data_IF_885090589729
#
_entry.id   IF_885090589729
#
_cell.length_a   1.000
_cell.length_b   1.000
_cell.length_c   1.000
_cell.angle_alpha   90.00
_cell.angle_beta   90.00
_cell.angle_gamma   90.00
#
_symmetry.space_group_name_H-M   'P 1'
#
loop_
_entity.id
_entity.type
_entity.pdbx_description
1 polymer ?
#
# COMPACT_ATOMS: atom_id res chain seq x y z
N UNK A 1 11.16 16.32 -3.22
CA UNK A 1 10.31 16.15 -4.29
C UNK A 1 10.29 14.82 -4.95
N UNK A 2 9.64 14.18 -5.13
CA UNK A 2 9.41 13.01 -6.50
C UNK A 2 8.36 13.73 -7.33
N UNK A 3 8.66 13.47 -8.70
CA UNK A 3 7.47 14.45 -9.80
C UNK A 3 7.66 12.97 -11.42
N UNK A 4 6.68 13.09 -11.51
CA UNK A 4 6.46 11.88 -12.46
C UNK A 4 5.99 13.10 -13.81
N UNK A 5 6.12 12.84 -14.36
CA UNK A 5 5.57 12.83 -16.21
C UNK A 5 4.82 12.04 -16.56
N UNK A 6 3.45 12.64 -16.48
CA UNK A 6 1.96 11.85 -16.46
C UNK A 6 1.57 11.43 -18.40
N UNK A 7 2.30 11.78 -18.89
CA UNK A 7 2.19 11.58 -20.49
C UNK A 7 3.51 10.96 -21.14
N UNK A 8 2.99 10.77 -22.54
CA UNK A 8 4.19 10.41 -23.42
C UNK A 8 5.17 11.85 -24.21
N UNK A 9 4.51 12.85 -24.12
CA UNK A 9 5.30 13.89 -24.59
C UNK A 9 5.35 15.06 -23.18
N UNK A 10 4.91 14.77 -22.09
CA UNK A 10 5.22 15.74 -20.75
C UNK A 10 6.97 16.13 -20.54
N UNK A 11 7.37 15.48 -20.75
CA UNK A 11 8.96 15.87 -20.50
C UNK A 11 9.20 16.78 -21.39
N UNK A 12 9.23 15.98 -22.76
CA UNK A 12 9.61 16.88 -23.97
C UNK A 12 8.67 18.61 -24.23
N UNK A 13 7.93 18.21 -23.44
CA UNK A 13 7.02 19.57 -23.01
C UNK A 13 8.06 20.32 -21.89
N UNK A 14 8.01 19.88 -21.08
CA UNK A 14 8.36 20.60 -20.04
C UNK A 14 9.81 21.40 -20.46
N UNK A 15 11.00 20.36 -21.37
CA UNK A 15 12.29 21.04 -21.45
C UNK A 15 11.48 21.90 -22.78
N UNK A 16 11.28 22.11 -23.27
CA UNK A 16 10.12 23.21 -24.29
C UNK A 16 9.72 24.21 -23.78
N UNK A 17 8.95 24.35 -22.53
CA UNK A 17 8.27 25.26 -21.62
C UNK A 17 7.29 25.33 -22.17
N UNK A 18 6.51 23.98 -22.75
CA UNK A 18 4.80 24.22 -23.04
C UNK A 18 3.73 23.69 -21.44
N UNK A 19 2.56 23.47 -21.94
CA UNK A 19 2.07 23.46 -20.90
C UNK A 19 2.01 21.72 -21.03
N UNK A 20 2.53 21.05 -19.49
CA UNK A 20 2.02 19.84 -19.28
C UNK A 20 1.94 19.53 -18.30
N UNK A 21 0.98 17.90 -18.08
CA UNK A 21 0.55 17.33 -17.20
C UNK A 21 1.86 16.64 -16.39
N UNK A 22 1.55 17.16 -14.76
CA UNK A 22 2.73 16.15 -14.12
C UNK A 22 2.39 16.16 -12.42
N UNK A 23 2.47 15.53 -12.15
CA UNK A 23 2.10 14.67 -10.45
C UNK A 23 3.11 15.12 -9.60
N UNK A 24 3.17 15.40 -8.82
CA UNK A 24 4.32 15.42 -7.66
C UNK A 24 3.98 15.12 -6.23
N UNK A 25 4.74 14.73 -5.41
CA UNK A 25 4.50 14.39 -4.39
C UNK A 25 5.63 14.36 -2.87
N UNK A 26 5.35 15.32 -1.79
CA UNK A 26 6.21 15.21 -1.02
C UNK A 26 7.14 14.08 -0.75
N UNK A 27 8.63 13.76 -0.26
CA UNK A 27 9.23 12.75 0.07
C UNK A 27 8.66 12.26 1.53
N UNK A 28 8.13 11.13 1.48
CA UNK A 28 7.15 10.28 2.65
C UNK A 28 8.23 9.33 2.93
N UNK A 29 8.74 9.70 4.52
CA UNK A 29 8.87 8.49 5.14
C UNK A 29 8.20 7.68 5.98
N UNK A 30 7.87 6.47 5.42
CA UNK A 30 6.71 5.47 6.39
C UNK A 30 7.39 4.83 7.01
N UNK A 31 6.53 4.02 8.20
CA UNK A 31 6.56 3.48 8.72
C UNK A 31 5.60 2.29 8.68
N UNK A 32 5.57 0.58 9.00
CA UNK A 32 4.73 -0.13 8.86
C UNK A 32 4.59 -0.95 10.52
N UNK A 33 3.65 -1.42 10.52
CA UNK A 33 2.87 -2.21 11.95
C UNK A 33 2.44 -3.32 11.55
N UNK A 34 2.99 -4.38 11.67
CA UNK A 34 2.46 -6.01 10.82
C UNK A 34 2.07 -6.70 12.08
N UNK A 35 0.67 -7.22 12.18
CA UNK A 35 0.50 -8.34 13.47
C UNK A 35 -0.26 -9.43 12.78
N UNK A 36 1.01 -10.71 12.82
CA UNK A 36 -0.17 -11.45 12.50
C UNK A 36 0.13 -12.52 13.22
N UNK A 37 -1.09 -13.19 13.45
CA UNK A 37 -1.80 -14.81 14.32
C UNK A 37 -1.34 -16.02 13.24
N UNK A 38 -0.50 -17.17 13.89
CA UNK A 38 -0.64 -18.63 13.46
C UNK A 38 -1.41 -19.58 14.01
N UNK A 39 -2.66 -19.77 13.92
CA UNK A 39 -3.57 -21.03 14.87
C UNK A 39 -4.03 -22.16 14.01
N UNK A 40 -3.30 -23.49 14.35
CA UNK A 40 -3.48 -24.65 14.02
C UNK A 40 -4.59 -24.96 14.77
N UNK A 41 -6.22 -25.39 14.82
CA UNK A 41 -6.88 -25.86 15.03
C UNK A 41 -7.21 -27.46 15.30
N UNK A 42 -6.59 -27.67 16.27
CA UNK A 42 -7.15 -29.27 16.68
C UNK A 42 -8.17 -29.94 16.67
N UNK A 43 -9.39 -29.23 16.56
CA UNK A 43 -10.42 -29.84 16.84
C UNK A 43 -11.14 -30.21 15.10
N UNK A 44 -10.33 -29.44 13.92
CA UNK A 44 -10.17 -29.64 12.75
C UNK A 44 -9.37 -30.66 12.61
N UNK A 45 -7.87 -30.41 12.61
CA UNK A 45 -6.42 -31.41 12.52
C UNK A 45 -7.05 -33.21 12.64
N UNK A 46 -7.56 -32.90 14.24
CA UNK A 46 -7.90 -34.37 14.75
C UNK A 46 -8.77 -35.11 13.61
N UNK A 47 -9.73 -34.51 12.95
CA UNK A 47 -10.70 -35.19 11.79
C UNK A 47 -10.11 -35.11 10.45
N UNK A 48 -8.78 -34.79 10.16
CA UNK A 48 -7.86 -34.62 9.07
C UNK A 48 -7.24 -35.95 9.45
N UNK A 49 -7.18 -37.12 8.28
CA UNK A 49 -6.49 -38.54 8.58
C UNK A 49 -5.23 -38.22 7.83
N UNK A 50 -5.19 -37.16 6.89
CA UNK A 50 -3.93 -37.25 6.26
C UNK A 50 -3.87 -35.56 5.93
N UNK A 51 -2.68 -34.79 6.15
CA UNK A 51 -2.90 -33.42 6.32
C UNK A 51 -3.11 -32.23 7.36
N UNK A 52 -2.83 -30.92 7.25
CA UNK A 52 -2.77 -30.32 8.35
C UNK A 52 -3.42 -28.86 7.69
N UNK A 53 -4.23 -28.62 8.39
CA UNK A 53 -4.87 -26.96 8.38
C UNK A 53 -4.28 -26.25 9.12
N UNK A 54 -3.89 -25.04 8.66
CA UNK A 54 -3.49 -23.96 9.36
C UNK A 54 -3.95 -22.25 8.89
N UNK A 55 -4.66 -21.77 9.86
CA UNK A 55 -5.16 -20.26 9.47
C UNK A 55 -4.00 -19.51 9.88
N UNK A 56 -4.04 -17.96 9.02
CA UNK A 56 -3.56 -17.26 9.85
C UNK A 56 -3.63 -15.57 9.29
N UNK A 57 -4.26 -14.90 10.11
CA UNK A 57 -4.90 -13.74 10.41
C UNK A 57 -3.47 -13.05 10.21
N UNK A 58 -3.66 -11.84 9.14
CA UNK A 58 -2.62 -10.69 9.29
C UNK A 58 -3.52 -8.91 9.82
N UNK A 59 -3.14 -8.36 10.33
CA UNK A 59 -3.41 -7.07 10.31
C UNK A 59 -1.73 -5.85 10.22
N UNK A 60 -2.28 -5.33 9.06
CA UNK A 60 -1.04 -4.35 9.01
C UNK A 60 -1.54 -2.88 8.89
N UNK A 61 -0.78 -2.21 9.50
CA UNK A 61 -1.09 -0.77 9.65
C UNK A 61 0.61 0.19 9.05
N UNK A 62 0.09 0.88 8.02
CA UNK A 62 0.63 1.85 7.35
C UNK A 62 0.70 3.37 7.98
N UNK A 63 1.82 4.23 8.29
CA UNK A 63 1.50 5.37 8.66
C UNK A 63 2.73 6.20 8.04
N UNK A 64 2.38 7.50 7.89
CA UNK A 64 4.03 8.40 7.71
C UNK A 64 4.10 9.08 8.75
N UNK A 65 5.53 9.41 8.81
CA UNK A 65 6.30 9.27 10.11
C UNK A 65 6.64 11.17 10.07
N UNK A 66 6.82 11.95 8.93
CA UNK A 66 7.30 12.88 8.32
C UNK A 66 5.85 14.06 8.39
N UNK A 67 4.27 13.38 8.43
CA UNK A 67 3.89 14.24 8.28
C UNK A 67 3.36 14.24 6.73
N UNK A 68 3.54 13.87 6.08
CA UNK A 68 3.33 14.00 4.22
C UNK A 68 2.62 12.63 4.10
N UNK A 69 1.04 12.22 3.56
CA UNK A 69 0.11 11.45 3.50
C UNK A 69 -0.30 10.83 1.75
N UNK A 70 1.01 9.92 1.33
CA UNK A 70 0.86 9.77 -0.25
C UNK A 70 -0.16 8.71 0.08
N UNK A 71 -0.54 8.35 0.97
CA UNK A 71 -1.33 7.14 1.09
C UNK A 71 -2.85 6.97 0.93
N UNK A 72 -3.89 6.49 -0.05
CA UNK A 72 -4.86 6.69 -0.62
C UNK A 72 -5.35 7.68 -1.35
N UNK A 73 -4.48 8.54 -2.25
CA UNK A 73 -4.51 9.63 -3.28
C UNK A 73 -3.89 9.46 -4.12
N UNK A 74 -4.23 9.92 -5.21
CA UNK A 74 -3.13 10.11 -6.18
C UNK A 74 -4.20 11.87 -6.67
N UNK A 75 -2.45 12.16 -7.20
CA UNK A 75 -2.51 13.74 -7.99
C UNK A 75 -3.35 13.66 -9.00
N UNK A 76 -4.33 14.31 -9.27
CA UNK A 76 -5.64 14.88 -10.24
C UNK A 76 -4.97 16.00 -11.48
N UNK A 77 -5.20 16.35 -12.28
CA UNK A 77 -4.74 17.03 -13.17
C UNK A 77 -5.02 18.91 -12.26
N UNK A 78 -6.30 18.72 -11.79
CA UNK A 78 -6.14 20.11 -11.08
C UNK A 78 -6.16 20.44 -9.73
N UNK A 79 -5.06 18.98 -8.75
CA UNK A 79 -4.54 19.24 -7.74
C UNK A 79 -3.30 18.04 -8.09
N UNK A 80 -2.55 18.53 -9.19
CA UNK A 80 -1.16 17.96 -9.06
C UNK A 80 -0.18 17.39 -8.14
N UNK A 81 -0.05 17.90 -7.18
CA UNK A 81 0.66 18.09 -5.90
C UNK A 81 0.15 16.83 -4.70
N UNK A 82 0.01 15.62 -4.70
CA UNK A 82 -0.19 14.93 -3.66
C UNK A 82 0.42 15.37 -2.16
N UNK A 83 -0.17 16.53 -1.40
CA UNK A 83 0.13 16.84 -0.14
C UNK A 83 -0.13 15.99 1.41
N UNK A 84 -1.53 15.71 1.41
CA UNK A 84 -1.69 15.50 2.18
C UNK A 84 -2.96 14.65 2.25
N UNK A 85 -2.99 13.09 1.70
CA UNK A 85 -3.72 11.95 1.76
C UNK A 85 -4.63 12.14 3.32
N UNK A 86 -5.98 11.46 3.92
CA UNK A 86 -6.37 11.75 5.25
C UNK A 86 -6.02 11.15 6.30
N UNK A 87 -5.43 9.67 5.89
CA UNK A 87 -5.16 8.52 7.23
C UNK A 87 -3.83 8.32 6.84
N UNK A 88 -3.71 7.46 8.08
CA UNK A 88 -3.19 6.05 8.07
C UNK A 88 -3.84 4.98 6.96
N UNK A 89 -3.06 3.74 6.57
CA UNK A 89 -3.56 2.94 6.07
C UNK A 89 -3.49 1.82 6.77
N UNK A 90 -4.96 0.64 6.78
CA UNK A 90 -5.17 -0.06 8.01
C UNK A 90 -5.71 -1.16 6.80
N UNK A 91 -4.43 -2.65 6.58
CA UNK A 91 -5.01 -3.68 6.01
C UNK A 91 -5.28 -4.72 6.89
N UNK A 92 -5.76 -5.67 6.38
CA UNK A 92 -6.39 -7.19 6.70
C UNK A 92 -6.39 -8.23 5.81
N UNK A 93 -5.74 -9.18 6.33
CA UNK A 93 -5.53 -10.08 5.47
C UNK A 93 -5.49 -11.86 6.05
N UNK A 94 -6.15 -12.55 5.55
CA UNK A 94 -6.20 -13.77 6.25
C UNK A 94 -6.15 -14.78 5.20
N UNK A 95 -4.91 -15.96 5.49
CA UNK A 95 -5.00 -16.92 4.26
C UNK A 95 -4.95 -17.81 5.15
N UNK A 96 -5.24 -19.44 4.42
CA UNK A 96 -5.52 -20.52 5.36
C UNK A 96 -4.86 -21.60 4.15
N UNK A 97 -3.77 -22.26 5.24
CA UNK A 97 -2.99 -23.31 4.55
C UNK A 97 -3.40 -24.73 4.66
N UNK A 98 -3.45 -25.47 3.72
CA UNK A 98 -3.89 -27.11 3.96
C UNK A 98 -2.29 -27.68 3.69
N UNK A 99 -1.74 -28.50 4.78
CA UNK A 99 -0.35 -29.24 4.13
C UNK A 99 -0.49 -30.79 4.04
N UNK A 100 -0.61 -31.65 3.02
CA UNK A 100 -0.67 -33.09 2.83
C UNK A 100 0.35 -33.87 3.09
#
# INVERSE_FOLDING_TARGET
MITEYSSFNSLTQALSNQPFPYYNALPTTYGELTVGVSYRPEFVNKRLSLGGFTIRPEIRLDKSLNGTHPFNQAGTVQNPTVNNGTNNMLWFSCDATWSF
#
